data_IF_153832900932
#
_entry.id   IF_153832900932
#
_cell.length_a   1.000
_cell.length_b   1.000
_cell.length_c   1.000
_cell.angle_alpha   90.00
_cell.angle_beta   90.00
_cell.angle_gamma   90.00
#
_symmetry.space_group_name_H-M   'P 1'
#
loop_
_entity.id
_entity.type
_entity.pdbx_description
1 polymer ?
#
# COMPACT_ATOMS: atom_id res chain seq x y z
N UNK A 1 20.52 -17.90 -9.87
CA UNK A 1 19.46 -16.74 -11.03
C UNK A 1 18.08 -17.25 -11.24
N UNK A 2 17.22 -16.75 -10.20
CA UNK A 2 15.59 -16.56 -10.28
C UNK A 2 15.09 -16.04 -11.30
N UNK A 3 15.03 -17.00 -12.79
CA UNK A 3 14.50 -16.66 -13.72
C UNK A 3 12.79 -16.23 -13.13
N UNK A 4 11.87 -15.07 -13.42
CA UNK A 4 10.69 -15.08 -13.36
C UNK A 4 10.25 -16.35 -14.62
N UNK A 5 8.47 -16.59 -14.37
CA UNK A 5 7.86 -17.46 -15.10
C UNK A 5 7.49 -17.22 -16.10
N UNK A 6 7.69 -15.88 -16.06
CA UNK A 6 7.54 -14.98 -17.25
C UNK A 6 8.33 -14.87 -18.51
N UNK A 7 9.61 -14.87 -18.00
CA UNK A 7 11.03 -14.58 -18.61
C UNK A 7 11.22 -16.38 -18.83
N UNK A 8 11.29 -16.95 -18.33
CA UNK A 8 11.28 -18.69 -18.13
C UNK A 8 10.49 -19.16 -19.75
N UNK A 9 9.54 -19.13 -19.22
CA UNK A 9 8.47 -19.19 -20.43
C UNK A 9 8.66 -18.51 -21.77
N UNK A 10 9.10 -17.38 -22.11
CA UNK A 10 9.34 -16.55 -23.04
C UNK A 10 10.80 -17.43 -23.64
N UNK A 11 11.67 -17.50 -23.05
CA UNK A 11 12.89 -18.08 -23.45
C UNK A 11 12.71 -19.98 -24.05
N UNK A 12 11.91 -20.39 -22.93
CA UNK A 12 11.49 -21.84 -23.12
C UNK A 12 10.93 -21.43 -25.29
N UNK A 13 9.88 -20.71 -25.37
CA UNK A 13 9.36 -20.42 -26.32
C UNK A 13 10.38 -19.69 -27.27
N UNK A 14 11.24 -19.15 -27.32
CA UNK A 14 11.90 -18.63 -28.31
C UNK A 14 13.22 -20.04 -28.64
N UNK A 15 13.86 -20.98 -27.41
CA UNK A 15 14.96 -21.97 -27.80
C UNK A 15 13.29 -22.79 -28.92
N UNK A 16 11.97 -22.55 -28.71
CA UNK A 16 11.17 -23.73 -29.14
C UNK A 16 11.08 -23.17 -30.67
N UNK A 17 11.20 -21.94 -31.16
CA UNK A 17 11.35 -21.74 -32.35
C UNK A 17 12.38 -21.70 -33.56
N UNK A 18 12.98 -22.50 -32.50
CA UNK A 18 14.50 -22.98 -33.34
C UNK A 18 14.88 -24.44 -34.10
N UNK A 19 13.93 -24.93 -33.31
CA UNK A 19 13.18 -26.21 -33.27
C UNK A 19 12.38 -26.26 -34.80
N UNK A 20 13.02 -26.91 -35.54
CA UNK A 20 12.52 -26.97 -37.32
C UNK A 20 11.57 -28.21 -36.83
N UNK A 21 10.01 -28.26 -36.27
CA UNK A 21 9.07 -29.31 -35.93
C UNK A 21 8.89 -30.14 -37.24
N UNK A 22 9.08 -31.58 -36.98
CA UNK A 22 8.39 -32.25 -38.23
C UNK A 22 6.97 -32.17 -38.76
N UNK A 23 6.67 -32.35 -40.02
CA UNK A 23 5.66 -32.76 -40.21
C UNK A 23 4.56 -32.95 -39.41
N UNK A 24 3.11 -32.68 -39.07
CA UNK A 24 2.28 -32.84 -38.24
C UNK A 24 2.08 -32.70 -36.73
N UNK A 25 3.33 -32.00 -36.33
CA UNK A 25 2.83 -31.22 -35.10
C UNK A 25 2.66 -30.25 -34.94
N UNK A 26 1.70 -29.71 -34.05
CA UNK A 26 1.47 -28.24 -33.99
C UNK A 26 1.92 -27.47 -32.56
N UNK A 27 2.46 -26.81 -32.42
CA UNK A 27 2.91 -25.87 -31.12
C UNK A 27 1.94 -25.03 -30.05
N UNK A 28 1.07 -25.95 -29.48
CA UNK A 28 -0.11 -25.79 -28.58
C UNK A 28 0.36 -24.76 -27.13
N UNK A 29 0.50 -23.39 -27.01
CA UNK A 29 0.17 -22.59 -25.72
C UNK A 29 -0.90 -23.34 -24.86
N UNK A 30 -0.63 -23.77 -24.14
CA UNK A 30 -1.86 -23.91 -23.26
C UNK A 30 -2.65 -22.91 -22.34
N UNK A 31 -2.00 -21.67 -22.82
CA UNK A 31 -2.81 -20.59 -22.63
C UNK A 31 -2.45 -20.02 -21.42
N UNK A 32 -1.76 -20.57 -20.60
CA UNK A 32 -0.78 -20.29 -19.10
C UNK A 32 -0.66 -19.08 -18.83
N UNK A 33 0.19 -18.44 -20.03
CA UNK A 33 0.85 -16.68 -19.99
C UNK A 33 -0.67 -15.97 -20.43
N UNK A 34 -1.02 -16.59 -21.05
CA UNK A 34 -1.88 -15.85 -21.36
C UNK A 34 -2.88 -15.09 -20.26
N UNK A 35 -3.53 -16.37 -19.10
CA UNK A 35 -4.22 -16.29 -18.16
C UNK A 35 -3.50 -15.80 -17.03
N UNK A 36 -2.19 -15.79 -17.07
CA UNK A 36 -1.24 -14.92 -15.90
C UNK A 36 -1.42 -13.33 -16.21
N UNK A 37 -1.24 -13.33 -17.44
CA UNK A 37 -1.64 -12.07 -18.00
C UNK A 37 -2.84 -11.29 -17.74
N UNK A 38 -3.63 -11.84 -17.99
CA UNK A 38 -4.96 -11.12 -17.55
C UNK A 38 -5.08 -11.45 -16.38
N UNK A 39 -5.01 -12.20 -15.34
CA UNK A 39 -5.17 -12.34 -13.87
C UNK A 39 -4.41 -11.27 -13.67
N UNK A 40 -2.87 -10.54 -13.80
CA UNK A 40 -2.46 -9.79 -13.66
C UNK A 40 -2.85 -8.12 -14.10
N UNK A 41 -3.55 -8.35 -14.89
CA UNK A 41 -4.26 -7.33 -15.78
C UNK A 41 -5.52 -6.84 -14.77
N UNK A 42 -6.52 -8.14 -14.10
CA UNK A 42 -7.56 -7.99 -13.14
C UNK A 42 -7.07 -6.90 -12.01
N UNK A 43 -6.30 -7.61 -11.66
CA UNK A 43 -5.35 -7.86 -9.83
C UNK A 43 -5.23 -6.04 -9.70
N UNK A 44 -4.20 -5.57 -11.23
CA UNK A 44 -4.14 -3.91 -11.56
C UNK A 44 -5.05 -3.44 -11.14
N UNK A 45 -5.87 -3.49 -12.27
CA UNK A 45 -7.35 -2.79 -12.05
C UNK A 45 -8.23 -2.51 -11.26
N UNK A 46 -8.14 -3.79 -10.06
CA UNK A 46 -9.01 -3.84 -8.64
C UNK A 46 -8.38 -3.17 -7.82
N UNK A 47 -7.13 -2.90 -7.81
CA UNK A 47 -6.00 -2.07 -6.82
C UNK A 47 -6.24 -0.79 -6.72
N UNK A 48 -6.49 -0.47 -8.61
CA UNK A 48 -6.79 1.01 -9.08
C UNK A 48 -7.98 1.63 -8.42
N UNK A 49 -8.73 0.34 -8.50
CA UNK A 49 -10.51 0.35 -8.06
C UNK A 49 -10.74 0.81 -6.87
N UNK A 50 -9.84 -0.08 -6.03
CA UNK A 50 -10.06 0.15 -4.53
C UNK A 50 -9.45 1.10 -3.92
N UNK A 51 -8.12 1.79 -4.70
CA UNK A 51 -7.89 3.17 -4.54
C UNK A 51 -8.55 3.84 -4.78
N UNK A 52 -9.30 4.56 -5.78
CA UNK A 52 -10.39 5.20 -6.55
C UNK A 52 -11.21 5.39 -5.24
N UNK A 53 -12.01 4.61 -4.84
CA UNK A 53 -12.85 4.34 -4.22
C UNK A 53 -12.79 4.83 -2.89
N UNK A 54 -11.50 4.38 -2.40
CA UNK A 54 -10.56 5.38 -1.22
C UNK A 54 -10.96 6.93 -0.80
N UNK A 55 -10.40 6.62 -2.37
CA UNK A 55 -9.95 7.91 -2.61
C UNK A 55 -11.79 9.15 -2.70
N UNK A 56 -12.09 8.72 -3.09
CA UNK A 56 -14.03 9.11 -3.06
C UNK A 56 -14.23 9.54 -2.46
N UNK A 57 -14.29 8.76 -1.26
CA UNK A 57 -14.77 8.40 0.44
C UNK A 57 -14.29 9.67 0.91
N UNK A 58 -13.15 9.56 0.89
CA UNK A 58 -12.28 10.93 1.30
C UNK A 58 -12.26 11.64 0.95
N UNK A 59 -12.68 12.10 -0.16
CA UNK A 59 -12.69 13.69 -0.44
C UNK A 59 -14.04 13.88 -0.25
N UNK A 60 -15.22 13.29 0.10
CA UNK A 60 -16.63 13.17 0.35
C UNK A 60 -16.39 13.43 1.95
N UNK A 61 -15.72 12.96 2.88
CA UNK A 61 -15.80 12.73 4.36
C UNK A 61 -15.07 14.47 4.45
N UNK A 62 -14.19 14.69 3.79
CA UNK A 62 -13.21 16.07 3.94
C UNK A 62 -13.77 17.27 3.20
N UNK A 63 -14.55 17.23 2.75
CA UNK A 63 -14.73 17.85 1.85
C UNK A 63 -13.51 18.73 0.62
N UNK A 64 -12.87 18.23 0.55
CA UNK A 64 -11.63 18.78 0.19
C UNK A 64 -11.05 17.85 -0.37
N UNK A 65 -10.23 18.24 -1.83
CA UNK A 65 -9.33 17.24 -2.24
C UNK A 65 -7.81 17.00 -1.47
N UNK A 66 -7.53 17.78 -1.16
CA UNK A 66 -6.10 17.84 -0.14
C UNK A 66 -5.79 16.99 0.61
N UNK A 67 -6.50 17.25 1.56
CA UNK A 67 -6.49 15.78 2.44
C UNK A 67 -6.17 14.43 2.35
N UNK A 68 -7.05 13.83 1.33
CA UNK A 68 -6.95 12.79 1.09
C UNK A 68 -6.03 12.79 0.15
N UNK A 69 -5.06 13.73 -0.71
CA UNK A 69 -4.48 13.64 -1.56
C UNK A 69 -2.82 13.50 -0.43
N UNK A 70 -2.77 13.94 0.26
CA UNK A 70 -1.66 13.85 1.44
C UNK A 70 -1.39 12.40 1.72
N UNK A 71 -3.13 11.40 2.64
CA UNK A 71 -2.86 9.97 2.68
C UNK A 71 -2.94 9.63 1.12
N UNK A 72 -2.96 9.37 0.36
CA UNK A 72 -2.86 8.96 -0.76
C UNK A 72 -1.24 8.44 -0.98
N UNK A 73 -0.87 9.26 -0.73
CA UNK A 73 0.56 9.67 -0.71
C UNK A 73 1.46 8.08 0.06
N UNK A 74 0.36 7.79 0.97
CA UNK A 74 1.20 6.62 1.57
C UNK A 74 1.29 5.24 1.45
N UNK A 75 0.42 5.43 0.11
CA UNK A 75 0.68 3.88 -0.75
C UNK A 75 1.76 3.60 -1.60
N UNK A 76 2.36 4.88 -2.23
CA UNK A 76 3.66 4.13 -2.92
C UNK A 76 4.56 4.00 -2.04
N UNK A 77 4.36 4.48 -0.65
CA UNK A 77 5.63 4.12 0.28
C UNK A 77 5.29 2.33 0.91
N UNK A 78 3.81 1.92 1.11
CA UNK A 78 3.57 0.82 1.04
C UNK A 78 4.33 -0.22 -0.06
N UNK A 79 3.65 0.40 -1.09
CA UNK A 79 4.43 -0.82 -2.24
C UNK A 79 6.09 -0.82 -2.22
N UNK A 80 6.92 0.45 -2.00
CA UNK A 80 8.44 0.27 -1.60
C UNK A 80 8.34 -1.17 -0.30
N UNK A 81 7.82 -0.68 0.60
CA UNK A 81 8.07 -1.93 1.70
C UNK A 81 7.42 -3.33 1.45
N UNK A 82 6.41 -3.38 0.66
CA UNK A 82 6.33 -4.73 -0.26
C UNK A 82 7.62 -5.50 -0.93
N UNK A 83 8.03 -4.65 -1.98
CA UNK A 83 9.10 -4.69 -3.04
C UNK A 83 10.17 -5.51 -2.03
N UNK A 84 10.88 -4.63 -0.76
CA UNK A 84 11.96 -5.01 -0.02
C UNK A 84 11.58 -6.18 0.46
N UNK A 85 10.47 -6.57 0.95
CA UNK A 85 9.35 -7.66 1.80
C UNK A 85 9.72 -8.85 0.65
N UNK A 86 9.31 -8.72 -0.48
CA UNK A 86 9.40 -9.79 -1.17
C UNK A 86 10.93 -10.18 -1.86
N UNK A 87 11.84 -9.43 -1.93
CA UNK A 87 13.00 -9.14 -2.25
C UNK A 87 13.79 -10.17 -1.44
N UNK A 88 13.67 -9.23 0.43
CA UNK A 88 13.87 -10.25 1.31
C UNK A 88 13.68 -11.48 1.40
N UNK A 89 12.70 -12.30 1.52
CA UNK A 89 12.33 -13.28 1.05
C UNK A 89 12.16 -14.39 -0.07
N UNK A 90 12.59 -13.56 -1.11
CA UNK A 90 12.84 -14.00 -2.60
C UNK A 90 12.13 -14.69 -2.73
N UNK A 91 10.75 -14.04 -2.74
CA UNK A 91 9.46 -14.65 -3.47
C UNK A 91 8.84 -14.06 -4.94
N UNK A 92 8.27 -14.79 -5.90
CA UNK A 92 7.89 -13.97 -7.36
C UNK A 92 6.78 -13.09 -6.68
N UNK A 93 5.66 -12.15 -7.69
CA UNK A 93 4.47 -11.29 -7.57
C UNK A 93 3.73 -12.48 -8.11
N UNK A 94 2.55 -12.90 -7.20
CA UNK A 94 1.91 -13.95 -7.71
C UNK A 94 0.32 -13.24 -7.14
N UNK A 95 -0.44 -13.54 -7.48
CA UNK A 95 -2.03 -13.12 -7.05
C UNK A 95 -2.18 -13.06 -5.89
N UNK A 96 -1.82 -13.72 -4.90
CA UNK A 96 -2.18 -13.57 -3.91
C UNK A 96 -1.00 -12.59 -3.06
N UNK A 97 0.03 -12.12 -3.43
CA UNK A 97 0.61 -10.47 -3.45
C UNK A 97 -0.02 -9.36 -3.87
N UNK A 98 -0.52 -9.56 -4.94
CA UNK A 98 -1.75 -8.95 -5.78
C UNK A 98 -3.09 -8.61 -4.41
N UNK A 99 -3.14 -9.21 -3.82
CA UNK A 99 -4.57 -9.61 -2.68
C UNK A 99 -3.91 -8.64 -1.49
N UNK A 100 -2.74 -9.15 -0.92
CA UNK A 100 -2.20 -8.65 -0.09
C UNK A 100 -1.59 -6.90 0.01
N UNK A 101 -1.90 -6.62 -1.44
CA UNK A 101 -1.19 -5.14 -1.87
C UNK A 101 -2.46 -4.87 -1.69
N UNK A 102 -3.87 -4.78 -1.86
CA UNK A 102 -5.33 -4.43 -2.28
C UNK A 102 -5.41 -4.05 -0.63
N UNK A 103 -5.02 -4.96 0.17
CA UNK A 103 -5.91 -5.13 1.56
C UNK A 103 -4.78 -4.05 2.32
N UNK A 104 -3.72 -4.33 2.04
CA UNK A 104 -2.92 -3.01 2.69
C UNK A 104 -3.23 -1.95 2.41
N UNK A 105 -3.41 -1.90 0.92
CA UNK A 105 -3.47 0.07 0.64
C UNK A 105 -4.86 0.24 2.04
N UNK A 106 -5.56 -0.54 2.30
CA UNK A 106 -6.42 0.08 3.05
C UNK A 106 -6.34 0.23 4.65
N UNK A 107 -5.70 -0.61 5.04
CA UNK A 107 -5.18 -0.77 6.52
C UNK A 107 -3.87 0.48 6.54
N UNK A 108 -3.11 1.22 5.43
CA UNK A 108 -1.87 1.93 5.49
C UNK A 108 -3.08 3.54 5.24
N UNK A 109 -4.01 3.44 4.73
CA UNK A 109 -4.65 4.22 4.65
C UNK A 109 -5.31 4.53 5.59
N UNK A 110 -5.70 3.93 6.50
CA UNK A 110 -6.63 4.05 7.53
C UNK A 110 -5.54 4.48 8.86
N UNK A 111 -4.20 3.93 9.09
CA UNK A 111 -3.53 4.72 9.79
C UNK A 111 -3.29 6.00 9.40
N UNK A 112 -2.74 6.33 8.37
CA UNK A 112 -2.74 7.79 7.72
C UNK A 112 -4.07 8.95 8.51
N UNK A 113 -5.35 8.40 7.94
CA UNK A 113 -6.47 8.83 7.85
C UNK A 113 -6.67 9.03 9.67
N UNK A 114 -6.35 8.37 10.56
CA UNK A 114 -6.88 8.46 12.55
C UNK A 114 -5.19 9.88 12.73
N UNK A 115 -4.06 9.59 11.55
CA UNK A 115 -3.06 11.17 12.49
C UNK A 115 -3.76 12.43 11.58
N UNK A 116 -4.35 12.72 10.13
CA UNK A 116 -4.61 13.62 9.14
C UNK A 116 -6.05 14.19 10.34
N UNK A 117 -6.97 13.17 10.34
CA UNK A 117 -8.19 13.62 11.04
C UNK A 117 -8.16 14.39 12.64
N UNK A 118 -7.17 13.74 13.40
CA UNK A 118 -6.68 14.75 14.24
C UNK A 118 -6.28 15.62 13.98
N UNK A 119 -5.15 15.79 13.41
CA UNK A 119 -4.48 17.09 12.84
C UNK A 119 -5.15 17.92 12.42
N UNK A 120 -5.99 17.71 12.03
CA UNK A 120 -7.33 18.76 11.35
C UNK A 120 -7.97 19.25 12.66
N UNK A 121 -8.64 18.16 13.19
CA UNK A 121 -9.81 18.38 14.41
C UNK A 121 -9.01 19.83 14.88
N UNK A 122 -7.86 19.58 15.30
CA UNK A 122 -6.38 20.85 16.12
C UNK A 122 -6.36 21.83 15.72
N UNK A 123 -6.63 21.82 14.12
CA UNK A 123 -6.18 23.47 13.28
C UNK A 123 -7.86 23.63 13.30
N UNK A 124 -8.90 22.70 13.72
CA UNK A 124 -10.51 23.39 13.44
C UNK A 124 -10.67 23.93 14.59
N UNK A 125 -10.00 23.79 16.08
CA UNK A 125 -9.49 24.18 17.13
C UNK A 125 -9.34 25.49 17.78
N UNK A 126 -8.24 25.73 16.33
CA UNK A 126 -7.34 27.07 16.90
C UNK A 126 -6.27 26.97 16.79
N UNK A 127 -5.69 25.54 16.69
CA UNK A 127 -4.04 25.06 16.46
C UNK A 127 -3.53 25.72 15.37
N UNK A 128 -2.03 26.38 15.66
CA UNK A 128 -1.17 26.09 13.97
C UNK A 128 -0.96 25.03 13.50
N UNK A 129 -0.89 24.56 12.04
CA UNK A 129 -0.35 23.45 11.72
C UNK A 129 0.88 22.80 12.06
N UNK A 130 1.85 23.67 12.74
CA UNK A 130 2.83 22.75 13.64
C UNK A 130 2.83 22.42 14.62
N UNK A 131 1.57 22.86 15.53
CA UNK A 131 1.15 22.36 16.69
C UNK A 131 0.18 21.09 16.53
N UNK A 132 -0.35 21.25 15.80
CA UNK A 132 -1.60 20.57 15.72
C UNK A 132 -0.74 19.00 15.24
N UNK A 133 0.18 19.27 14.74
CA UNK A 133 1.20 18.34 13.97
C UNK A 133 2.16 17.45 15.03
N UNK A 134 2.59 18.31 16.30
CA UNK A 134 3.31 17.48 17.06
C UNK A 134 2.17 16.90 17.94
N UNK A 135 1.02 17.49 18.72
CA UNK A 135 -0.14 17.12 19.27
C UNK A 135 -0.25 15.89 18.42
N UNK A 136 -0.71 16.13 17.74
CA UNK A 136 -1.55 14.45 16.66
C UNK A 136 -0.93 13.52 16.59
N UNK A 137 0.45 13.47 15.99
CA UNK A 137 1.53 13.46 16.28
C UNK A 137 1.78 11.93 17.84
N UNK A 138 2.10 12.39 18.95
CA UNK A 138 2.28 12.63 20.12
C UNK A 138 0.66 11.57 20.38
N UNK A 139 -0.42 11.87 20.67
CA UNK A 139 -1.62 11.61 20.99
C UNK A 139 -2.16 9.87 19.82
N UNK A 140 -1.72 10.06 18.75
CA UNK A 140 -2.05 8.87 18.00
C UNK A 140 -0.48 7.60 17.59
N UNK A 141 0.40 8.25 17.38
CA UNK A 141 1.36 6.98 17.80
C UNK A 141 1.41 6.07 18.69
N UNK A 142 1.16 5.75 19.92
CA UNK A 142 0.47 5.15 20.41
C UNK A 142 -1.10 4.21 19.98
N UNK A 143 -1.71 4.36 19.73
CA UNK A 143 -2.83 3.72 18.81
C UNK A 143 -2.18 3.03 17.88
N UNK A 144 -1.58 4.16 16.81
CA UNK A 144 -1.07 3.28 15.79
C UNK A 144 -0.10 1.96 15.39
N UNK A 145 0.48 2.22 16.81
CA UNK A 145 1.63 1.56 16.77
C UNK A 145 0.90 0.11 17.67
N UNK A 146 0.08 -0.09 18.14
CA UNK A 146 -0.88 -0.63 19.03
C UNK A 146 -1.18 -1.70 17.59
N UNK A 147 -1.93 -0.77 16.79
CA UNK A 147 -2.88 -1.58 15.25
C UNK A 147 -2.15 -2.52 14.61
N UNK A 148 -0.63 -1.83 14.59
CA UNK A 148 0.13 -2.45 13.39
C UNK A 148 0.67 -3.58 14.52
N UNK A 149 1.59 -3.31 15.36
CA UNK A 149 1.98 -4.51 15.96
C UNK A 149 0.63 -5.81 16.30
N UNK A 150 -0.86 -5.88 16.56
CA UNK A 150 -1.44 -6.31 16.87
C UNK A 150 -1.94 -7.07 15.33
N UNK A 151 -1.83 -6.72 14.42
CA UNK A 151 -2.15 -7.24 13.04
C UNK A 151 -0.66 -7.57 12.51
N UNK A 152 0.43 -7.69 12.60
CA UNK A 152 1.65 -8.04 12.56
C UNK A 152 1.54 -9.02 13.13
N UNK A 153 1.56 -9.38 14.80
CA UNK A 153 1.64 -10.30 15.61
C UNK A 153 0.05 -11.33 15.32
N UNK A 154 -1.03 -10.94 14.59
CA UNK A 154 -1.87 -12.20 14.16
C UNK A 154 -1.27 -12.49 12.55
N UNK A 155 -0.59 -12.29 11.62
CA UNK A 155 -0.41 -12.57 10.81
C UNK A 155 1.35 -13.12 10.98
N UNK A 156 1.99 -13.28 11.62
CA UNK A 156 2.91 -13.82 12.20
C UNK A 156 2.38 -16.09 11.82
N UNK A 157 1.72 -16.11 13.00
CA UNK A 157 1.25 -17.70 12.55
C UNK A 157 0.85 -17.78 10.88
N UNK A 158 0.41 -16.98 9.80
CA UNK A 158 -0.07 -17.26 8.31
C UNK A 158 1.32 -17.22 7.64
N UNK A 159 2.37 -16.36 8.82
CA UNK A 159 3.25 -16.40 7.27
C UNK A 159 4.81 -16.87 7.92
N UNK A 160 4.67 -18.18 8.89
CA UNK A 160 5.53 -18.86 9.34
C UNK A 160 4.90 -20.28 9.44
N UNK A 161 3.53 -20.52 9.65
CA UNK A 161 3.09 -21.47 9.73
C UNK A 161 3.29 -22.76 8.63
N UNK A 162 2.91 -24.15 8.70
CA UNK A 162 3.16 -24.85 8.14
C UNK A 162 1.29 -25.43 7.93
N UNK A 163 1.43 -26.28 6.91
CA UNK A 163 -0.30 -27.22 6.99
C UNK A 163 -0.60 -26.61 4.97
N UNK A 164 -1.88 -27.08 5.03
CA UNK A 164 -2.18 -27.05 3.63
C UNK A 164 -2.56 -25.60 3.35
N UNK A 165 -2.67 -25.13 2.11
CA UNK A 165 -2.42 -23.87 1.83
C UNK A 165 -1.40 -23.21 2.19
N UNK A 166 -0.79 -23.43 2.55
CA UNK A 166 0.36 -22.36 3.56
C UNK A 166 0.73 -21.29 1.96
N UNK A 167 0.70 -22.56 0.56
CA UNK A 167 1.66 -21.59 0.06
C UNK A 167 0.54 -20.53 -0.94
N UNK A 168 -0.18 -20.43 -0.75
CA UNK A 168 -1.20 -19.10 -0.83
C UNK A 168 -1.37 -18.19 0.72
N UNK A 169 -1.20 -18.62 1.84
CA UNK A 169 -1.07 -17.99 2.88
C UNK A 169 -0.19 -16.86 3.20
N UNK A 170 1.36 -17.33 2.95
CA UNK A 170 2.56 -16.71 2.97
C UNK A 170 2.37 -15.61 2.24
N UNK A 171 2.35 -15.43 0.70
CA UNK A 171 2.61 -14.39 0.20
C UNK A 171 1.82 -13.37 0.72
N UNK A 172 0.25 -13.36 0.68
CA UNK A 172 -0.59 -12.21 1.88
C UNK A 172 -0.02 -12.00 2.99
N UNK A 173 0.45 -12.65 3.59
CA UNK A 173 0.46 -12.81 4.95
C UNK A 173 2.21 -11.82 5.15
N UNK A 174 3.19 -12.36 4.28
CA UNK A 174 4.14 -11.49 4.56
C UNK A 174 4.75 -9.99 3.77
N UNK A 175 3.69 -9.83 2.30
CA UNK A 175 2.84 -8.82 2.03
C UNK A 175 2.20 -7.68 2.85
N UNK A 176 1.88 -8.30 3.73
CA UNK A 176 0.83 -7.38 4.80
C UNK A 176 2.15 -6.67 6.08
N UNK A 177 2.64 -7.86 6.39
CA UNK A 177 3.75 -7.54 7.61
C UNK A 177 4.75 -7.06 7.33
N UNK A 178 5.54 -7.18 5.93
CA UNK A 178 6.58 -6.26 5.43
C UNK A 178 6.13 -4.98 4.95
N UNK A 179 5.08 -4.46 4.30
CA UNK A 179 4.13 -3.43 3.82
C UNK A 179 4.06 -2.46 4.96
N UNK A 180 3.21 -3.14 6.59
CA UNK A 180 3.01 -2.40 7.61
C UNK A 180 3.99 -2.34 8.02
N UNK A 181 4.97 -2.56 8.95
CA UNK A 181 6.46 -2.32 9.19
C UNK A 181 6.73 -1.23 8.60
N UNK A 182 7.31 -1.46 7.13
CA UNK A 182 7.64 -0.07 6.49
C UNK A 182 6.88 1.34 6.36
N UNK A 183 5.60 0.78 5.82
CA UNK A 183 4.97 1.89 5.58
C UNK A 183 4.51 2.78 7.29
N UNK A 184 4.49 1.89 8.17
CA UNK A 184 3.86 2.76 9.93
C UNK A 184 5.18 3.64 9.81
N UNK A 185 6.65 3.02 10.14
CA UNK A 185 7.50 4.13 10.12
C UNK A 185 7.78 5.53 8.98
N UNK A 186 7.69 5.11 7.95
CA UNK A 186 7.36 6.22 7.28
C UNK A 186 7.04 6.60 7.20
N UNK A 187 5.23 6.65 7.02
CA UNK A 187 4.39 7.52 7.03
C UNK A 187 4.13 8.34 8.31
N UNK A 188 4.29 7.78 9.39
CA UNK A 188 4.85 8.68 10.86
C UNK A 188 5.68 10.13 10.52
N UNK A 189 6.58 9.71 9.83
CA UNK A 189 7.40 11.13 9.71
C UNK A 189 7.21 11.72 8.37
N UNK A 190 6.52 11.02 6.98
CA UNK A 190 6.21 11.68 5.97
C UNK A 190 4.76 12.40 5.81
N UNK A 191 4.13 12.30 6.41
CA UNK A 191 2.61 12.75 6.28
C UNK A 191 2.65 13.45 7.02
N UNK A 192 3.70 14.38 7.81
CA UNK A 192 3.78 15.19 8.66
C UNK A 192 4.17 16.87 8.11
N UNK A 193 5.20 16.17 7.17
CA UNK A 193 6.16 16.73 6.20
C UNK A 193 5.18 17.05 5.54
N UNK A 194 4.95 16.37 4.01
CA UNK A 194 3.62 16.64 3.75
C UNK A 194 2.48 17.50 3.75
N UNK A 195 1.73 16.96 4.76
CA UNK A 195 0.95 17.80 5.28
C UNK A 195 0.72 19.23 5.61
N UNK A 196 1.94 19.30 6.37
CA UNK A 196 2.70 20.98 6.61
C UNK A 196 2.90 21.38 4.65
N UNK A 197 3.12 21.08 4.03
CA UNK A 197 3.62 21.56 2.70
C UNK A 197 2.20 21.44 2.19
N UNK A 198 1.25 20.94 2.12
CA UNK A 198 0.08 21.01 1.27
C UNK A 198 -1.13 21.54 1.69
N UNK A 199 -1.08 21.91 2.90
CA UNK A 199 -2.25 22.12 3.84
C UNK A 199 -1.89 23.73 4.86
N UNK A 200 -0.14 23.60 4.61
CA UNK A 200 0.12 24.87 5.46
C UNK A 200 -0.07 26.02 4.63
N UNK A 201 -1.42 26.41 4.93
CA UNK A 201 -1.83 28.20 5.44
C UNK A 201 -3.19 28.04 5.41
N UNK A 202 -3.83 28.51 7.07
CA UNK A 202 -4.79 29.81 6.89
C UNK A 202 -4.09 30.87 7.92
N UNK A 203 -4.37 31.99 7.11
CA UNK A 203 -4.03 33.13 7.92
C UNK A 203 -4.36 33.62 8.69
N UNK A 204 -3.42 34.07 10.01
CA UNK A 204 -3.54 34.43 11.41
C UNK A 204 -4.51 36.06 10.88
N UNK A 205 -5.95 35.67 10.80
CA UNK A 205 -6.64 36.60 10.73
C UNK A 205 -7.40 37.27 11.81
N UNK A 206 -6.69 37.89 12.40
CA UNK A 206 -7.22 38.83 13.69
C UNK A 206 -7.16 38.71 15.03
N UNK A 207 -5.98 39.01 15.57
CA UNK A 207 -5.69 39.29 16.93
C UNK A 207 -5.31 40.55 17.00
N UNK A 208 -5.83 41.92 15.94
CA UNK A 208 -5.69 43.46 16.55
C UNK A 208 -7.02 44.33 16.92
N UNK A 209 -8.27 43.70 17.72
CA UNK A 209 -9.22 44.40 17.38
C UNK A 209 -9.70 44.25 18.83
N UNK A 210 -9.55 43.94 20.03
CA UNK A 210 -10.10 44.24 21.13
C UNK A 210 -9.11 44.93 22.41
N UNK A 211 -7.98 45.48 22.10
CA UNK A 211 -7.70 46.38 22.95
C UNK A 211 -7.42 47.72 22.41
N UNK A 212 -8.76 48.43 22.67
CA UNK A 212 -9.17 49.62 21.71
C UNK A 212 -10.23 50.58 22.79
#
# INVERSE_FOLDING_TARGET
EGVTLTEGSALAYDALKVLKLPTGYLLYDGGANEQLAKSNRLARTLLGLALFLVFVVMAVQYESIRNPLVIMTSVPFCTIGVALGLEAYTMPISMPVWLGLILLAGIVVNNAIVLVDYARQLQLRGHPVDEALVIAGQTRLRPILMTTLTTVLGLLPMAFGGGDGAELRRPIALTLIAGLVFSTGLTLVVIPVLYRWLVGEPKQKGRLAEEG
#
